data_IF_283901485627
#
_entry.id   IF_283901485627
#
_cell.length_a   1.000
_cell.length_b   1.000
_cell.length_c   1.000
_cell.angle_alpha   90.00
_cell.angle_beta   90.00
_cell.angle_gamma   90.00
#
_symmetry.space_group_name_H-M   'P 1'
#
loop_
_entity.id
_entity.type
_entity.pdbx_description
1 polymer ?
#
# COMPACT_ATOMS: atom_id res chain seq x y z
N UNK A 1 72.14 -1.66 15.05
CA UNK A 1 70.65 -0.90 15.51
C UNK A 1 70.27 0.43 14.45
N UNK A 2 69.30 0.08 13.88
CA UNK A 2 68.00 -0.03 14.83
C UNK A 2 66.87 -0.21 13.73
N UNK A 3 65.96 -0.87 13.73
CA UNK A 3 64.68 -1.26 12.67
C UNK A 3 64.03 -0.01 12.53
N UNK A 4 63.55 0.19 11.13
CA UNK A 4 62.91 1.39 10.78
C UNK A 4 61.34 -0.11 10.72
N UNK A 5 60.24 0.31 11.19
CA UNK A 5 58.90 -0.61 10.88
C UNK A 5 58.23 0.66 10.15
N UNK A 6 57.96 0.19 9.15
CA UNK A 6 57.26 0.45 8.06
C UNK A 6 55.84 0.11 8.62
N UNK A 7 55.46 1.49 9.04
CA UNK A 7 53.48 1.08 9.66
C UNK A 7 52.68 1.50 8.34
N UNK A 8 52.31 0.41 7.57
CA UNK A 8 51.17 0.12 6.47
C UNK A 8 49.69 0.97 7.40
N UNK A 9 49.50 2.21 6.85
CA UNK A 9 47.94 2.23 7.50
C UNK A 9 47.31 1.47 6.28
N UNK A 10 46.31 0.43 7.14
CA UNK A 10 45.05 -0.28 6.63
C UNK A 10 44.00 0.57 6.31
N UNK A 11 43.70 1.37 5.25
CA UNK A 11 42.42 2.07 5.51
C UNK A 11 41.37 1.18 4.94
N UNK A 12 40.70 0.96 5.77
CA UNK A 12 39.31 0.31 5.70
C UNK A 12 38.37 0.77 5.04
N UNK A 13 37.82 0.44 3.71
CA UNK A 13 37.03 1.19 3.29
C UNK A 13 35.09 1.15 4.28
N UNK A 14 35.25 2.19 4.92
CA UNK A 14 33.71 2.57 5.76
C UNK A 14 32.59 2.54 4.78
N UNK A 15 32.40 1.44 4.74
CA UNK A 15 31.16 1.37 3.35
C UNK A 15 30.26 1.56 4.44
N UNK A 16 29.25 2.92 4.66
CA UNK A 16 28.56 3.77 4.77
C UNK A 16 27.46 3.09 4.57
N UNK A 17 26.37 2.42 5.35
CA UNK A 17 24.87 1.68 4.92
C UNK A 17 24.43 2.85 5.50
N UNK A 18 23.75 3.81 4.23
CA UNK A 18 22.72 4.41 3.94
C UNK A 18 21.28 3.78 4.71
N UNK A 19 21.30 3.82 6.07
CA UNK A 19 19.94 3.43 6.44
C UNK A 19 18.75 4.19 5.43
N UNK A 20 17.50 2.64 4.90
CA UNK A 20 16.71 3.44 4.19
C UNK A 20 15.65 4.07 4.69
N UNK A 21 15.43 5.66 4.49
CA UNK A 21 14.62 6.48 4.84
C UNK A 21 13.20 5.53 5.25
N UNK A 22 12.78 5.53 6.58
CA UNK A 22 11.51 5.08 6.69
C UNK A 22 10.40 6.33 7.50
N UNK A 23 9.33 5.90 7.26
CA UNK A 23 8.21 6.89 7.66
C UNK A 23 7.28 5.43 9.16
N UNK A 24 6.99 6.18 10.20
CA UNK A 24 6.45 5.46 10.55
C UNK A 24 5.15 5.94 11.31
N UNK A 25 4.09 5.41 11.43
CA UNK A 25 2.94 5.47 11.98
C UNK A 25 2.28 4.37 13.11
N UNK A 26 2.30 4.23 14.12
CA UNK A 26 1.38 3.45 15.26
C UNK A 26 2.71 1.90 15.44
N UNK A 27 3.53 2.24 15.11
CA UNK A 27 4.61 1.33 15.25
C UNK A 27 4.56 0.48 13.74
N UNK A 28 3.76 0.44 12.74
CA UNK A 28 4.25 0.18 11.83
C UNK A 28 5.18 1.31 11.09
N UNK A 29 6.58 0.46 10.33
CA UNK A 29 7.47 1.17 9.34
C UNK A 29 7.54 0.86 7.59
N UNK A 30 7.41 2.00 7.29
CA UNK A 30 7.18 1.53 5.89
C UNK A 30 8.38 1.78 5.29
N UNK A 31 9.04 2.00 4.39
CA UNK A 31 10.32 2.26 3.71
C UNK A 31 9.26 4.22 2.87
N UNK A 32 10.35 5.11 2.74
CA UNK A 32 9.55 6.28 1.78
C UNK A 32 10.18 6.22 0.35
N UNK A 33 10.58 5.03 -0.30
CA UNK A 33 10.48 4.41 -1.55
C UNK A 33 10.88 3.22 -1.29
N UNK A 34 10.05 2.55 -2.73
CA UNK A 34 10.30 1.54 -2.81
C UNK A 34 10.36 1.63 -4.60
N UNK A 35 11.29 0.82 -5.38
CA UNK A 35 12.08 -0.19 -6.22
C UNK A 35 10.98 -0.87 -7.07
N UNK A 36 9.97 -0.84 -7.63
CA UNK A 36 8.93 -1.93 -8.39
C UNK A 36 9.37 -1.63 -9.77
N UNK A 37 9.77 -2.62 -10.41
CA UNK A 37 10.30 -3.44 -11.50
C UNK A 37 10.29 -2.14 -12.60
N UNK A 38 11.34 -1.76 -11.97
CA UNK A 38 12.29 -0.69 -12.59
C UNK A 38 11.57 0.49 -12.57
N UNK A 39 10.88 0.49 -12.09
CA UNK A 39 9.54 1.79 -11.23
C UNK A 39 10.71 2.61 -10.18
N UNK A 40 10.50 3.72 -9.93
CA UNK A 40 10.32 4.18 -8.41
C UNK A 40 9.16 5.10 -8.01
N UNK A 41 8.49 4.35 -6.86
CA UNK A 41 7.38 4.82 -6.18
C UNK A 41 8.26 5.32 -4.59
N UNK A 42 7.39 6.61 -4.60
CA UNK A 42 7.62 7.42 -3.51
C UNK A 42 6.50 7.55 -2.24
N UNK A 43 6.52 6.94 -1.21
CA UNK A 43 5.51 7.23 -0.46
C UNK A 43 4.62 8.36 -0.12
N UNK A 44 3.48 8.42 -0.62
CA UNK A 44 2.76 9.81 -0.50
C UNK A 44 2.37 10.09 0.93
N UNK A 45 1.98 8.78 1.81
CA UNK A 45 1.26 9.22 3.51
C UNK A 45 0.99 8.10 3.89
N UNK A 46 0.82 7.77 5.23
CA UNK A 46 0.29 7.03 5.94
C UNK A 46 -0.74 7.32 6.26
N UNK A 47 -1.91 6.36 6.73
CA UNK A 47 -3.10 6.75 7.31
C UNK A 47 -3.56 5.85 8.41
N UNK A 48 -4.30 6.05 9.40
CA UNK A 48 -4.31 4.87 10.76
C UNK A 48 -6.23 4.64 9.89
N UNK A 49 -6.49 3.39 9.88
CA UNK A 49 -8.02 3.18 9.71
C UNK A 49 -8.39 3.02 11.03
N UNK A 50 -9.23 3.64 11.27
CA UNK A 50 -10.48 3.28 12.82
C UNK A 50 -11.69 2.71 12.43
N UNK A 51 -12.22 1.43 13.17
CA UNK A 51 -13.22 1.21 13.31
C UNK A 51 -14.14 1.70 14.27
N UNK A 52 -15.14 2.27 14.82
CA UNK A 52 -15.94 2.60 16.31
C UNK A 52 -14.61 3.19 17.07
N UNK A 53 -14.13 2.20 17.60
CA UNK A 53 -12.90 2.55 18.45
C UNK A 53 -11.66 1.72 18.36
N UNK A 54 -11.40 0.69 17.43
CA UNK A 54 -10.81 -0.23 16.98
C UNK A 54 -9.73 0.31 15.52
N UNK A 55 -8.36 0.27 16.39
CA UNK A 55 -7.42 0.64 15.07
C UNK A 55 -7.13 -0.68 14.42
N UNK A 56 -7.91 -1.04 13.35
CA UNK A 56 -7.87 -1.80 12.13
C UNK A 56 -6.16 -2.25 11.40
N UNK A 57 -5.98 -0.88 10.79
CA UNK A 57 -4.23 -1.19 10.09
C UNK A 57 -3.86 -0.02 10.13
N UNK A 58 -2.85 0.62 9.47
CA UNK A 58 -2.10 1.50 8.89
C UNK A 58 -2.05 1.10 7.43
N UNK A 59 -2.18 2.07 6.45
CA UNK A 59 -2.12 2.36 5.21
C UNK A 59 -1.36 3.30 4.73
N UNK A 60 0.01 2.72 3.32
CA UNK A 60 0.46 3.67 3.76
C UNK A 60 0.20 3.24 1.39
N UNK A 61 -0.09 4.48 1.08
CA UNK A 61 -0.17 5.05 -0.50
C UNK A 61 1.26 5.13 -0.96
N UNK A 62 1.61 4.34 -2.23
CA UNK A 62 2.81 4.66 -3.19
C UNK A 62 2.94 4.96 -4.27
N UNK A 63 3.48 5.91 -4.49
CA UNK A 63 3.06 6.59 -6.16
C UNK A 63 4.41 7.02 -6.86
N UNK A 64 4.12 6.95 -8.32
CA UNK A 64 5.49 7.61 -9.33
C UNK A 64 5.58 8.60 -9.00
N UNK A 65 4.53 9.45 -9.21
CA UNK A 65 4.14 11.25 -8.70
C UNK A 65 3.03 11.15 -7.97
N UNK A 66 3.89 11.74 -6.61
CA UNK A 66 2.71 12.34 -5.15
C UNK A 66 2.00 13.30 -5.72
N UNK A 67 0.46 13.28 -4.62
CA UNK A 67 -0.36 14.08 -5.05
C UNK A 67 -1.10 14.35 -3.63
N UNK A 68 -1.89 15.12 -3.19
CA UNK A 68 -2.93 15.11 -2.50
C UNK A 68 -4.08 15.22 -3.00
N UNK A 69 -4.66 14.90 -4.26
CA UNK A 69 -5.47 15.01 -4.93
C UNK A 69 -6.44 13.39 -5.26
N UNK A 70 -7.19 12.84 -3.87
CA UNK A 70 -7.10 11.36 -4.12
C UNK A 70 -8.39 11.01 -5.66
N UNK A 71 -8.90 11.48 -6.02
CA UNK A 71 -9.74 11.30 -7.14
C UNK A 71 -8.65 11.50 -8.94
N UNK A 72 -7.70 12.24 -8.70
CA UNK A 72 -6.71 12.13 -9.64
C UNK A 72 -5.63 10.91 -9.52
N UNK A 73 -5.05 10.53 -8.14
CA UNK A 73 -4.48 9.77 -7.95
C UNK A 73 -5.31 8.17 -8.30
N UNK A 74 -6.37 8.21 -8.06
CA UNK A 74 -7.53 7.04 -8.32
C UNK A 74 -7.69 7.11 -9.89
N UNK A 75 -7.79 8.01 -10.63
CA UNK A 75 -7.93 7.68 -11.89
C UNK A 75 -6.95 7.87 -12.76
N UNK A 76 -5.31 7.99 -11.93
CA UNK A 76 -4.03 7.72 -13.00
C UNK A 76 -3.72 6.43 -13.19
N UNK A 77 -3.17 6.65 -14.15
CA UNK A 77 -2.42 5.55 -15.34
C UNK A 77 -1.21 5.02 -14.67
N UNK A 78 -0.46 5.48 -13.65
CA UNK A 78 0.89 5.16 -12.97
C UNK A 78 0.68 4.29 -12.22
N UNK A 79 1.64 3.89 -12.17
CA UNK A 79 1.84 2.52 -10.55
C UNK A 79 1.39 2.97 -9.63
N UNK A 80 0.42 2.50 -8.56
CA UNK A 80 -0.18 3.14 -7.15
C UNK A 80 -0.08 1.61 -6.24
N UNK A 81 0.61 1.68 -5.15
CA UNK A 81 0.30 0.56 -4.38
C UNK A 81 -0.13 1.22 -3.40
N UNK A 82 -1.04 0.60 -3.06
CA UNK A 82 -2.02 0.76 -1.38
C UNK A 82 -1.48 -0.64 -0.34
N UNK A 83 -0.45 -0.48 0.70
CA UNK A 83 0.13 -1.14 1.61
C UNK A 83 -0.99 -1.31 3.14
N UNK A 84 -1.48 -2.46 3.22
CA UNK A 84 -2.25 -2.49 4.76
C UNK A 84 -1.23 -3.19 5.71
N UNK A 85 -0.80 -2.70 6.97
CA UNK A 85 -0.69 -3.45 7.90
C UNK A 85 -1.22 -3.26 8.60
N UNK A 86 -1.51 -4.72 9.07
CA UNK A 86 -2.54 -5.00 10.41
C UNK A 86 -2.19 -4.82 11.85
N UNK A 87 -3.29 -4.21 12.24
CA UNK A 87 -2.69 -3.61 13.84
C UNK A 87 -3.46 -5.20 14.78
N UNK A 88 -4.54 -5.67 13.93
CA UNK A 88 -4.80 -6.72 14.52
C UNK A 88 -5.87 -7.78 13.61
N UNK A 89 -6.29 -8.71 13.86
CA UNK A 89 -6.77 -10.10 13.90
C UNK A 89 -8.22 -9.94 12.94
N UNK A 90 -8.39 -10.18 11.66
CA UNK A 90 -9.42 -9.82 11.13
C UNK A 90 -9.44 -11.26 10.36
N UNK A 91 -10.90 -11.48 9.94
CA UNK A 91 -10.77 -12.42 8.86
C UNK A 91 -11.34 -11.77 7.24
N UNK A 92 -10.38 -12.98 6.64
CA UNK A 92 -10.74 -12.38 5.00
C UNK A 92 -11.97 -11.90 4.37
N UNK A 93 -13.32 -12.69 5.34
CA UNK A 93 -14.40 -12.21 4.61
C UNK A 93 -14.89 -10.96 5.04
N UNK A 94 -14.56 -10.41 6.14
CA UNK A 94 -14.76 -9.04 7.17
C UNK A 94 -14.09 -8.05 6.31
N UNK A 95 -12.84 -8.40 5.87
CA UNK A 95 -11.69 -7.70 4.97
C UNK A 95 -12.43 -7.42 3.47
N UNK A 96 -13.18 -8.33 2.76
CA UNK A 96 -13.61 -8.40 1.95
C UNK A 96 -14.62 -7.75 1.60
N UNK A 97 -15.33 -7.89 2.91
CA UNK A 97 -16.86 -7.41 3.19
C UNK A 97 -16.61 -5.81 3.18
N UNK A 98 -15.88 -5.40 3.86
CA UNK A 98 -15.60 -3.86 4.14
C UNK A 98 -15.25 -3.38 3.15
N UNK A 99 -14.12 -3.97 2.00
CA UNK A 99 -13.81 -3.48 0.67
C UNK A 99 -15.23 -3.15 -0.19
N UNK A 100 -15.87 -4.73 -0.84
CA UNK A 100 -16.84 -4.55 -1.55
C UNK A 100 -18.20 -3.45 -1.40
N UNK A 101 -18.05 -3.11 0.19
CA UNK A 101 -19.16 -2.10 0.18
C UNK A 101 -18.61 -1.15 0.54
N UNK A 102 -17.11 -0.79 0.74
CA UNK A 102 -16.37 0.38 0.03
C UNK A 102 -16.98 0.49 -1.78
N UNK A 103 -16.75 -0.54 -2.94
CA UNK A 103 -17.38 -0.33 -4.30
C UNK A 103 -18.44 0.17 -4.35
N UNK A 104 -19.28 -0.42 -3.78
CA UNK A 104 -21.02 -0.15 -3.59
C UNK A 104 -20.91 1.70 -3.49
N UNK A 105 -19.84 2.17 -2.52
CA UNK A 105 -19.75 2.87 -2.29
C UNK A 105 -19.64 4.56 -2.98
N UNK A 106 -18.56 4.11 -3.87
CA UNK A 106 -18.03 4.60 -5.01
C UNK A 106 -18.13 4.53 -6.74
N UNK A 107 -18.65 3.17 -6.83
CA UNK A 107 -18.36 2.73 -8.22
C UNK A 107 -19.40 3.46 -9.16
N UNK A 108 -20.73 3.65 -8.45
CA UNK A 108 -21.93 4.72 -9.29
C UNK A 108 -22.30 3.65 -10.37
N UNK A 109 -22.68 4.28 -11.59
CA UNK A 109 -23.40 3.42 -12.17
C UNK A 109 -22.64 2.02 -13.19
N UNK A 110 -21.30 1.78 -12.89
CA UNK A 110 -20.31 1.21 -12.86
C UNK A 110 -20.42 -0.22 -12.05
N UNK A 111 -20.85 -0.09 -10.88
CA UNK A 111 -20.88 -1.03 -10.32
C UNK A 111 -21.42 -2.66 -10.37
N UNK A 112 -22.15 -2.44 -11.85
CA UNK A 112 -22.88 -3.84 -11.76
C UNK A 112 -21.84 -4.38 -12.90
N UNK A 113 -20.69 -3.70 -13.80
CA UNK A 113 -19.88 -4.52 -14.91
C UNK A 113 -18.81 -4.83 -13.80
N UNK A 114 -18.40 -4.71 -12.26
CA UNK A 114 -17.67 -5.00 -11.23
C UNK A 114 -17.54 -6.51 -10.74
N UNK A 115 -19.18 -6.76 -10.50
CA UNK A 115 -19.80 -7.87 -9.84
C UNK A 115 -18.59 -8.95 -9.31
N UNK A 116 -18.73 -9.44 -10.75
CA UNK A 116 -17.74 -11.19 -10.95
C UNK A 116 -16.21 -10.64 -10.60
N UNK A 117 -16.09 -9.71 -10.89
CA UNK A 117 -14.45 -9.11 -10.12
C UNK A 117 -14.34 -9.28 -9.12
N UNK A 118 -15.16 -8.55 -8.17
CA UNK A 118 -15.69 -8.22 -6.87
C UNK A 118 -15.69 -9.98 -6.48
N UNK A 119 -16.05 -10.52 -6.97
CA UNK A 119 -16.47 -11.97 -6.52
C UNK A 119 -15.04 -12.78 -6.77
N UNK A 120 -14.41 -12.87 -7.20
CA UNK A 120 -12.85 -13.26 -7.46
C UNK A 120 -12.04 -12.90 -6.85
N UNK A 121 -11.93 -11.26 -6.66
CA UNK A 121 -11.23 -9.99 -5.08
C UNK A 121 -11.67 -10.71 -3.74
N UNK A 122 -12.82 -11.24 -3.36
CA UNK A 122 -12.88 -11.91 -2.28
C UNK A 122 -12.57 -13.01 -2.12
N UNK A 123 -12.27 -13.93 -2.83
CA UNK A 123 -11.36 -15.54 -2.89
C UNK A 123 -10.24 -15.15 -2.47
N UNK A 124 -9.18 -13.94 -2.76
CA UNK A 124 -7.93 -13.45 -2.82
C UNK A 124 -7.64 -13.20 -1.14
N UNK A 125 -8.37 -12.82 -0.50
CA UNK A 125 -8.55 -12.16 0.41
C UNK A 125 -8.32 -13.08 1.55
N UNK A 126 -7.33 -13.41 2.22
CA UNK A 126 -7.11 -13.99 3.52
C UNK A 126 -7.48 -13.81 4.82
N UNK A 127 -7.59 -14.51 6.12
CA UNK A 127 -7.20 -14.59 7.27
C UNK A 127 -6.33 -13.32 7.60
N UNK A 128 -6.70 -12.58 8.26
CA UNK A 128 -5.13 -11.67 8.47
C UNK A 128 -4.40 -11.46 10.34
N UNK A 129 -3.66 -11.75 10.53
CA UNK A 129 -3.27 -11.81 12.06
C UNK A 129 -2.98 -10.04 12.12
N UNK A 130 -2.49 -9.70 13.58
CA UNK A 130 -1.70 -8.39 13.89
C UNK A 130 -0.40 -8.72 12.90
N UNK A 131 -0.08 -7.47 12.36
CA UNK A 131 1.69 -7.73 11.52
C UNK A 131 1.10 -8.22 10.25
N UNK A 132 0.31 -9.09 9.84
CA UNK A 132 0.18 -9.45 8.90
C UNK A 132 -0.08 -8.12 7.52
N UNK A 133 0.39 -8.16 6.08
CA UNK A 133 -0.36 -7.42 5.29
C UNK A 133 -1.13 -7.68 4.38
N UNK A 134 -1.64 -6.59 3.83
CA UNK A 134 -2.68 -6.99 2.41
C UNK A 134 -1.47 -5.74 1.32
N UNK A 135 -1.06 -6.03 0.27
CA UNK A 135 -0.50 -4.86 -0.91
C UNK A 135 -1.59 -5.03 -2.03
N UNK A 136 -1.84 -3.89 -2.53
CA UNK A 136 -2.86 -3.53 -3.68
C UNK A 136 -1.86 -2.56 -4.63
N UNK A 137 -1.55 -3.34 -5.75
CA UNK A 137 -0.45 -2.97 -6.55
C UNK A 137 -1.14 -2.60 -8.09
N UNK A 138 -1.68 -1.45 -8.61
CA UNK A 138 -2.17 -1.41 -9.65
C UNK A 138 -0.71 -1.01 -10.91
N UNK A 139 -1.09 -1.74 -12.21
CA UNK A 139 0.12 -1.73 -12.86
C UNK A 139 -0.87 -1.12 -14.46
N UNK A 140 -0.28 -0.56 -15.22
CA UNK A 140 -0.68 0.15 -16.24
C UNK A 140 -0.90 -1.28 -17.51
N UNK A 141 -2.07 -1.34 -18.03
CA UNK A 141 -2.36 -2.52 -18.78
C UNK A 141 -2.27 -3.80 -18.23
N UNK A 142 -1.79 -3.86 -17.11
CA UNK A 142 -1.89 -5.41 -16.48
C UNK A 142 -2.76 -5.69 -15.36
N UNK A 143 -3.32 -4.35 -14.67
CA UNK A 143 -4.28 -4.35 -13.61
C UNK A 143 -4.09 -4.25 -12.32
N UNK A 144 -4.75 -4.91 -11.48
CA UNK A 144 -4.43 -4.79 -9.95
C UNK A 144 -3.94 -6.45 -9.57
N UNK A 145 -3.08 -6.26 -8.91
CA UNK A 145 -2.12 -7.39 -8.40
C UNK A 145 -2.78 -7.75 -6.94
N UNK A 146 -2.58 -8.51 -6.32
CA UNK A 146 -3.02 -8.27 -4.73
C UNK A 146 -1.92 -9.38 -4.67
N UNK A 147 -1.44 -9.05 -3.01
CA UNK A 147 -0.57 -10.09 -2.48
C UNK A 147 -1.26 -10.02 -0.73
N UNK A 148 -0.42 -10.77 0.00
CA UNK A 148 -0.59 -11.35 0.95
C UNK A 148 0.01 -11.54 2.02
N UNK A 149 1.04 -11.01 2.92
CA UNK A 149 2.12 -11.17 3.40
C UNK A 149 3.33 -11.30 2.71
N UNK A 150 3.70 -10.62 1.79
CA UNK A 150 4.50 -11.09 0.68
C UNK A 150 4.30 -11.96 -0.63
N UNK A 151 3.15 -12.93 -0.51
CA UNK A 151 2.92 -13.56 -1.20
C UNK A 151 1.70 -13.32 -2.21
N UNK A 152 2.01 -13.40 -3.36
CA UNK A 152 1.07 -13.08 -4.76
C UNK A 152 -0.31 -13.96 -4.66
N UNK A 153 -1.28 -13.45 -3.89
CA UNK A 153 -2.63 -14.33 -3.90
C UNK A 153 -3.18 -13.70 -5.45
N UNK A 154 -3.11 -13.23 -6.65
CA UNK A 154 -3.90 -13.31 -7.21
C UNK A 154 -3.85 -11.53 -8.42
N UNK A 155 -4.49 -11.66 -8.93
CA UNK A 155 -4.97 -10.49 -9.74
C UNK A 155 -6.07 -10.25 -10.73
N UNK A 156 -6.70 -9.20 -10.89
CA UNK A 156 -8.05 -8.59 -11.00
C UNK A 156 -7.76 -7.80 -11.92
N UNK A 157 -8.06 -7.82 -13.64
CA UNK A 157 -8.42 -6.94 -14.22
C UNK A 157 -9.08 -5.70 -14.86
N UNK A 158 -8.74 -4.55 -15.01
CA UNK A 158 -9.24 -3.58 -15.70
C UNK A 158 -8.61 -2.63 -14.80
N UNK A 159 -8.77 -1.30 -15.46
CA UNK A 159 -8.55 0.09 -14.61
C UNK A 159 -9.57 0.75 -13.68
N UNK A 160 -11.10 0.44 -14.52
CA UNK A 160 -12.51 0.58 -13.76
C UNK A 160 -12.37 0.35 -12.42
N UNK A 161 -11.69 -1.08 -11.96
CA UNK A 161 -11.92 -2.11 -11.13
C UNK A 161 -10.91 -1.62 -9.85
N UNK A 162 -9.32 -1.13 -10.65
CA UNK A 162 -8.72 -0.46 -9.85
C UNK A 162 -8.89 0.98 -9.37
N UNK A 163 -9.14 1.68 -10.45
CA UNK A 163 -9.88 2.76 -10.25
C UNK A 163 -11.03 2.88 -8.84
N UNK A 164 -11.81 2.17 -8.82
CA UNK A 164 -12.70 2.14 -7.53
C UNK A 164 -12.54 1.38 -6.68
N UNK A 165 -11.21 0.55 -6.78
CA UNK A 165 -10.38 0.19 -5.10
C UNK A 165 -9.71 1.33 -4.67
N UNK A 166 -9.04 1.86 -5.54
CA UNK A 166 -8.49 3.25 -4.61
C UNK A 166 -9.41 4.10 -4.42
N UNK A 167 -10.64 4.44 -5.02
CA UNK A 167 -11.52 5.22 -4.25
C UNK A 167 -12.14 4.67 -3.15
N UNK A 168 -12.04 3.80 -2.98
CA UNK A 168 -12.21 2.89 -1.45
C UNK A 168 -11.86 3.90 -0.29
N UNK A 169 -10.70 4.33 -0.67
CA UNK A 169 -9.52 4.86 0.53
C UNK A 169 -9.63 6.67 -0.26
N UNK A 170 -9.41 6.77 -1.22
CA UNK A 170 -9.47 8.37 -1.65
C UNK A 170 -10.42 8.80 -1.82
N UNK A 171 -11.37 8.33 -2.57
CA UNK A 171 -12.71 8.88 -2.83
C UNK A 171 -13.25 9.94 -2.19
N UNK A 172 -14.82 10.48 -2.51
CA UNK A 172 -15.35 10.97 -1.84
C UNK A 172 -16.33 10.53 -0.62
N UNK A 173 -16.47 8.97 -0.66
CA UNK A 173 -17.01 8.22 0.52
C UNK A 173 -16.13 7.34 0.82
N UNK A 174 -14.80 7.52 1.32
CA UNK A 174 -13.32 6.69 1.66
C UNK A 174 -13.85 5.90 2.96
N UNK A 175 -13.41 5.12 3.18
CA UNK A 175 -13.29 4.17 4.31
C UNK A 175 -13.72 4.51 5.31
N UNK A 176 -12.35 5.07 5.39
CA UNK A 176 -12.13 6.19 6.77
C UNK A 176 -11.68 7.80 6.42
N UNK A 177 -11.97 8.54 7.09
CA UNK A 177 -11.98 10.46 6.84
C UNK A 177 -9.74 10.70 7.19
N UNK A 178 -10.00 9.95 8.76
CA UNK A 178 -8.77 10.14 9.03
C UNK A 178 -7.26 8.86 8.47
N UNK A 179 -8.19 8.10 7.72
CA UNK A 179 -7.10 7.32 6.39
C UNK A 179 -7.13 8.30 5.20
N UNK A 180 -7.87 8.18 5.19
CA UNK A 180 -7.81 9.23 3.57
C UNK A 180 -6.87 10.57 4.26
N UNK A 181 -6.76 11.22 4.83
CA UNK A 181 -6.22 12.60 5.25
C UNK A 181 -4.84 12.50 5.14
N UNK A 182 -4.44 11.12 6.20
CA UNK A 182 -3.15 10.56 6.74
C UNK A 182 -2.32 9.90 4.97
N UNK A 183 -3.13 9.17 4.13
CA UNK A 183 -2.69 8.96 2.77
C UNK A 183 -2.66 9.75 1.75
N UNK A 184 -3.29 11.22 2.22
CA UNK A 184 -2.80 12.24 1.09
C UNK A 184 -1.76 13.51 1.13
N UNK A 185 -0.88 12.96 2.88
CA UNK A 185 -0.30 13.92 2.73
C UNK A 185 -0.13 14.47 4.09
N UNK A 186 -1.74 14.17 5.13
CA UNK A 186 -1.84 14.82 6.20
C UNK A 186 -1.92 15.88 5.96
#
# INVERSE_FOLDING_TARGET
MKRLAMSLLLALPFTLFAAEATRTLKGVSLPEILALEGKTLALNGLGLRTKVVFKVYVGGLYLEKKSANGMEIAASEQYKRMELVFLRGVSGEDVAGAITGGFEKNAGAGLAALKDRMEKFTKLIPDVKKGDSLVFTYRPGSGLEVQANGKKAGSIEGKDFSDTLFKVWLGEKPADKDLKAGLLGG
#
